data_IF_744152339960
#
_entry.id   IF_744152339960
#
_cell.length_a   1.000
_cell.length_b   1.000
_cell.length_c   1.000
_cell.angle_alpha   90.00
_cell.angle_beta   90.00
_cell.angle_gamma   90.00
#
_symmetry.space_group_name_H-M   'P 1'
#
loop_
_entity.id
_entity.type
_entity.pdbx_description
1 polymer ?
#
# COMPACT_ATOMS: atom_id res chain seq x y z
N UNK A 1 -34.42 5.35 22.88
CA UNK A 1 -33.25 5.98 23.05
C UNK A 1 -32.18 4.89 22.69
N UNK A 2 -32.05 4.80 21.42
CA UNK A 2 -30.97 4.15 21.26
C UNK A 2 -29.44 4.32 21.50
N UNK A 3 -28.65 3.38 21.85
CA UNK A 3 -27.55 3.77 22.05
C UNK A 3 -26.67 3.49 20.67
N UNK A 4 -26.44 4.41 19.91
CA UNK A 4 -25.48 4.16 18.64
C UNK A 4 -24.02 3.97 19.01
N UNK A 5 -23.73 2.98 19.29
CA UNK A 5 -22.08 2.74 19.59
C UNK A 5 -21.56 3.63 18.42
N UNK A 6 -20.36 4.59 19.28
CA UNK A 6 -19.26 5.08 17.89
C UNK A 6 -18.51 4.73 17.71
N UNK A 7 -17.85 4.63 16.84
CA UNK A 7 -16.24 3.77 16.04
C UNK A 7 -15.10 4.95 16.89
N UNK A 8 -14.35 4.47 17.94
CA UNK A 8 -13.10 5.64 17.60
C UNK A 8 -12.20 4.76 16.48
N UNK A 9 -11.12 5.56 16.33
CA UNK A 9 -10.14 5.46 15.70
C UNK A 9 -9.56 4.26 15.70
N UNK A 10 -9.76 3.42 17.04
CA UNK A 10 -9.30 1.74 16.94
C UNK A 10 -10.40 0.78 16.53
N UNK A 11 -11.88 1.13 16.39
CA UNK A 11 -13.21 0.40 15.65
C UNK A 11 -12.55 0.89 14.21
N UNK A 12 -12.55 1.88 13.46
CA UNK A 12 -12.36 2.19 12.45
C UNK A 12 -11.33 1.92 12.14
N UNK A 13 -9.83 1.13 12.26
CA UNK A 13 -9.08 1.09 12.10
C UNK A 13 -8.69 -0.37 11.40
N UNK A 14 -9.98 -1.19 13.02
CA UNK A 14 -10.28 -2.75 12.97
C UNK A 14 -10.59 -2.91 11.34
N UNK A 15 -12.14 -2.67 11.58
CA UNK A 15 -12.65 -2.29 10.37
C UNK A 15 -12.14 -2.06 8.76
N UNK A 16 -11.09 -1.80 8.60
CA UNK A 16 -10.19 -1.27 7.57
C UNK A 16 -9.14 -2.27 7.58
N UNK A 17 -8.75 -2.85 8.14
CA UNK A 17 -7.26 -3.90 8.50
C UNK A 17 -6.47 -2.67 8.47
N UNK A 18 -6.41 -1.42 8.95
CA UNK A 18 -4.96 -0.51 8.99
C UNK A 18 -4.85 -0.46 10.67
N UNK A 19 -3.64 0.34 10.55
CA UNK A 19 -3.30 0.82 12.15
C UNK A 19 -3.89 2.00 12.19
N UNK A 20 -4.52 2.16 13.83
CA UNK A 20 -4.71 3.12 14.53
C UNK A 20 -3.98 4.70 14.05
N UNK A 21 -2.71 4.48 14.00
CA UNK A 21 -1.73 5.65 13.65
C UNK A 21 -2.29 6.12 12.35
N UNK A 22 -2.69 5.06 11.15
CA UNK A 22 -2.60 5.19 9.87
C UNK A 22 -3.92 6.43 9.83
N UNK A 23 -5.36 5.98 10.68
CA UNK A 23 -6.44 6.63 10.50
C UNK A 23 -6.01 7.56 11.32
N UNK A 24 -5.42 7.84 12.06
CA UNK A 24 -4.92 9.40 12.92
C UNK A 24 -3.76 10.17 11.80
N UNK A 25 -2.99 9.90 11.09
CA UNK A 25 -2.30 10.24 10.12
C UNK A 25 -2.98 11.33 8.76
N UNK A 26 -4.17 10.07 8.43
CA UNK A 26 -5.17 10.51 7.48
C UNK A 26 -5.98 11.68 8.03
N UNK A 27 -6.41 11.83 9.40
CA UNK A 27 -7.39 13.27 9.36
C UNK A 27 -6.40 14.21 9.75
N UNK A 28 -5.20 14.18 10.10
CA UNK A 28 -3.81 15.21 10.14
C UNK A 28 -3.74 15.86 8.57
N UNK A 29 -3.50 15.10 7.86
CA UNK A 29 -3.04 14.90 6.43
C UNK A 29 -3.99 15.66 5.67
N UNK A 30 -5.46 15.34 5.74
CA UNK A 30 -6.79 15.65 5.16
C UNK A 30 -7.66 16.18 6.28
N UNK A 31 -7.06 17.79 6.21
CA UNK A 31 -7.90 17.61 7.53
C UNK A 31 -9.57 18.45 6.76
N UNK A 32 -10.65 19.23 7.16
CA UNK A 32 -11.64 19.55 6.83
C UNK A 32 -11.22 20.83 5.99
N UNK A 33 -11.79 21.02 4.84
CA UNK A 33 -11.56 22.11 3.62
C UNK A 33 -10.49 21.82 3.04
N UNK A 34 -9.66 20.80 3.34
CA UNK A 34 -8.99 20.24 2.16
C UNK A 34 -9.96 19.56 0.81
N UNK A 35 -8.81 19.74 -0.48
CA UNK A 35 -9.43 18.75 -1.66
C UNK A 35 -9.61 17.48 -1.40
N UNK A 36 -9.35 16.50 -0.24
CA UNK A 36 -9.69 15.67 -0.39
C UNK A 36 -9.78 14.66 1.20
N UNK A 37 -10.37 15.93 1.73
CA UNK A 37 -10.74 16.33 3.60
C UNK A 37 -11.64 14.44 3.69
N UNK A 38 -10.51 14.13 5.07
CA UNK A 38 -11.13 13.02 5.69
C UNK A 38 -12.61 13.17 6.32
N UNK A 39 -13.62 12.12 6.17
CA UNK A 39 -15.20 11.94 6.61
C UNK A 39 -14.97 12.65 7.98
N UNK A 40 -15.17 13.42 8.56
CA UNK A 40 -15.62 14.11 9.96
C UNK A 40 -16.44 13.00 10.28
N UNK A 41 -16.06 13.07 11.96
CA UNK A 41 -16.87 12.21 12.95
C UNK A 41 -18.44 13.30 13.46
N UNK A 42 -18.67 11.72 13.79
CA UNK A 42 -20.36 12.48 14.03
C UNK A 42 -20.06 12.80 15.46
N UNK A 43 -19.25 12.30 16.25
CA UNK A 43 -19.21 13.33 18.07
C UNK A 43 -17.65 12.84 18.26
N UNK A 44 -17.29 13.66 19.21
CA UNK A 44 -16.38 13.88 19.75
C UNK A 44 -16.59 13.70 21.40
N UNK A 45 -15.97 12.51 22.08
CA UNK A 45 -16.35 12.36 22.93
C UNK A 45 -14.79 12.27 23.85
N UNK A 46 -14.86 13.44 24.93
CA UNK A 46 -13.35 13.60 25.77
C UNK A 46 -12.40 13.82 24.13
N UNK A 47 -12.20 14.27 23.38
CA UNK A 47 -12.08 14.88 22.38
C UNK A 47 -11.22 13.44 21.38
N UNK A 48 -11.71 12.52 21.25
CA UNK A 48 -11.66 11.68 20.81
C UNK A 48 -13.07 11.50 19.90
N UNK A 49 -12.62 11.50 18.92
CA UNK A 49 -13.39 11.27 17.21
C UNK A 49 -14.25 10.32 17.60
N UNK A 50 -15.34 10.22 17.03
CA UNK A 50 -16.33 8.91 17.10
C UNK A 50 -17.29 8.94 15.56
N UNK A 51 -17.42 7.98 14.84
CA UNK A 51 -17.55 7.43 13.76
C UNK A 51 -18.84 6.28 13.88
N UNK A 52 -20.25 6.45 12.99
CA UNK A 52 -21.37 5.73 13.38
C UNK A 52 -20.49 4.43 12.29
N UNK A 53 -20.95 3.51 12.83
CA UNK A 53 -20.47 2.00 12.07
C UNK A 53 -20.94 1.64 10.30
N UNK A 54 -22.29 2.30 10.47
CA UNK A 54 -22.08 2.57 8.81
C UNK A 54 -21.39 3.97 7.94
N UNK A 55 -20.18 4.66 8.84
CA UNK A 55 -19.89 5.62 8.09
C UNK A 55 -18.73 4.79 7.79
N UNK A 56 -18.24 3.66 7.90
CA UNK A 56 -17.06 3.09 7.53
C UNK A 56 -17.12 2.74 6.01
N UNK A 57 -18.00 2.67 5.21
CA UNK A 57 -18.17 2.38 3.82
C UNK A 57 -17.77 4.20 3.50
N UNK A 58 -18.14 5.07 3.79
CA UNK A 58 -17.85 5.94 3.19
C UNK A 58 -16.09 6.28 3.98
N UNK A 59 -15.76 5.87 4.79
CA UNK A 59 -14.01 6.03 5.01
C UNK A 59 -13.22 4.88 3.69
N UNK A 60 -14.40 4.08 3.34
CA UNK A 60 -13.62 2.92 2.35
C UNK A 60 -13.63 4.14 0.77
N UNK A 61 -14.95 4.33 0.31
CA UNK A 61 -14.74 5.40 -0.54
C UNK A 61 -13.55 6.52 -0.62
N UNK A 62 -13.56 7.00 0.20
CA UNK A 62 -12.55 7.95 0.74
C UNK A 62 -10.79 7.54 0.03
N UNK A 63 -11.07 6.57 0.86
CA UNK A 63 -9.84 6.05 0.91
C UNK A 63 -9.24 6.27 -0.52
N UNK A 64 -10.02 5.46 -1.68
CA UNK A 64 -10.00 4.85 -2.72
C UNK A 64 -9.70 5.67 -3.71
N UNK A 65 -10.30 6.86 -3.39
CA UNK A 65 -10.25 8.47 -4.27
C UNK A 65 -9.19 9.22 -3.89
N UNK A 66 -8.26 8.84 -3.04
CA UNK A 66 -6.59 9.48 -2.78
C UNK A 66 -5.72 9.44 -3.76
N UNK A 67 -5.27 10.24 -4.69
CA UNK A 67 -4.61 10.77 -5.63
C UNK A 67 -2.95 9.87 -4.96
N UNK A 68 -2.29 8.86 -6.19
CA UNK A 68 -0.78 8.11 -5.28
C UNK A 68 -1.20 6.99 -4.53
N UNK A 69 -2.23 6.56 -4.62
CA UNK A 69 -2.35 5.06 -3.75
C UNK A 69 -0.74 4.32 -4.09
N UNK A 70 0.38 5.27 -3.76
CA UNK A 70 1.68 4.60 -3.96
C UNK A 70 2.69 5.36 -2.74
N UNK A 71 1.56 5.50 -1.61
CA UNK A 71 2.66 6.79 -0.73
C UNK A 71 1.86 5.92 0.53
N UNK A 72 1.99 5.03 1.38
CA UNK A 72 1.99 5.02 2.15
C UNK A 72 3.54 5.83 2.59
N UNK A 73 3.55 6.86 3.23
CA UNK A 73 4.50 8.15 3.94
C UNK A 73 5.10 7.02 5.21
N UNK A 74 5.32 5.81 5.61
CA UNK A 74 7.20 5.17 5.65
C UNK A 74 7.66 5.09 4.61
N UNK A 75 8.93 5.23 4.87
CA UNK A 75 10.36 4.58 4.25
C UNK A 75 9.41 3.18 3.37
N UNK A 76 9.98 3.33 2.10
CA UNK A 76 9.82 2.06 1.50
C UNK A 76 10.12 0.53 2.14
N UNK A 77 9.37 -0.13 2.23
CA UNK A 77 10.44 -1.46 3.30
C UNK A 77 11.70 -1.50 2.39
N UNK A 78 12.85 -1.84 3.14
CA UNK A 78 13.83 -2.29 2.62
C UNK A 78 14.17 -3.24 1.11
N UNK A 79 12.97 -4.08 1.01
CA UNK A 79 12.90 -5.05 -0.48
C UNK A 79 12.41 -3.80 -1.35
N UNK A 80 11.56 -3.01 -1.07
CA UNK A 80 10.78 -2.54 -2.14
C UNK A 80 11.66 -1.38 -2.99
N UNK A 81 12.67 -1.14 -1.32
CA UNK A 81 14.00 0.24 -2.18
C UNK A 81 14.91 -0.48 -2.93
N UNK A 82 15.18 -1.94 -2.47
CA UNK A 82 16.32 -2.38 -3.01
C UNK A 82 16.05 -2.90 -4.68
N UNK A 83 14.74 -3.27 -4.97
CA UNK A 83 14.23 -3.49 -5.96
C UNK A 83 14.07 -2.21 -7.01
N UNK A 84 13.59 -0.92 -6.19
CA UNK A 84 13.87 0.05 -7.37
C UNK A 84 15.09 0.57 -7.43
N UNK A 85 16.26 0.38 -6.93
CA UNK A 85 17.27 0.93 -7.06
C UNK A 85 17.96 -0.62 -8.29
N UNK A 86 17.57 -1.73 -8.21
CA UNK A 86 18.20 -2.79 -8.83
C UNK A 86 17.62 -2.69 -10.48
N UNK A 87 16.79 -1.83 -10.13
CA UNK A 87 15.46 -1.61 -11.87
C UNK A 87 16.47 -0.66 -12.43
N UNK A 88 16.52 0.75 -11.24
CA UNK A 88 17.19 1.94 -12.02
C UNK A 88 18.69 0.96 -12.52
N UNK A 89 19.57 0.64 -11.76
CA UNK A 89 20.62 -0.15 -12.41
C UNK A 89 20.49 -0.87 -14.20
N UNK A 90 19.38 -1.28 -14.45
CA UNK A 90 19.00 -1.80 -15.13
C UNK A 90 18.08 -1.14 -16.43
N UNK A 91 18.05 0.14 -15.87
CA UNK A 91 16.99 1.27 -17.00
C UNK A 91 16.32 1.23 -17.09
N UNK A 92 15.27 0.84 -16.11
CA UNK A 92 13.98 0.51 -15.50
C UNK A 92 13.66 2.30 -15.00
N UNK A 93 13.04 2.82 -15.96
CA UNK A 93 12.32 3.74 -15.20
C UNK A 93 11.34 3.38 -13.87
N UNK A 94 10.81 4.44 -12.66
CA UNK A 94 10.24 3.93 -11.91
C UNK A 94 8.72 3.69 -12.18
N UNK A 95 8.22 4.30 -13.12
CA UNK A 95 6.96 3.75 -13.90
C UNK A 95 7.19 2.32 -14.12
N UNK A 96 7.75 1.81 -15.34
CA UNK A 96 8.43 0.60 -15.97
C UNK A 96 8.50 -0.12 -14.39
N UNK A 97 9.23 -0.12 -13.63
CA UNK A 97 9.42 -0.42 -12.26
C UNK A 97 8.19 -0.94 -11.41
N UNK A 98 7.31 -0.50 -11.29
CA UNK A 98 5.80 -0.24 -10.68
C UNK A 98 5.01 -0.89 -11.52
N UNK A 99 4.57 -0.65 -12.69
CA UNK A 99 4.07 -2.01 -13.30
C UNK A 99 4.43 -3.40 -13.26
N UNK A 100 5.74 -3.73 -13.49
CA UNK A 100 6.47 -4.86 -13.15
C UNK A 100 6.11 -5.48 -12.15
N UNK A 101 6.32 -4.35 -11.15
CA UNK A 101 5.83 -5.09 -9.56
C UNK A 101 4.27 -5.45 -9.46
N UNK A 102 3.34 -4.73 -9.83
CA UNK A 102 2.16 -4.88 -9.99
C UNK A 102 1.76 -6.35 -10.68
N UNK A 103 2.11 -6.48 -11.43
CA UNK A 103 2.03 -7.64 -12.58
C UNK A 103 2.34 -9.02 -11.61
N UNK A 104 3.31 -9.10 -10.69
CA UNK A 104 3.39 -9.67 -9.90
C UNK A 104 2.67 -10.45 -9.17
N UNK A 105 2.35 -9.09 -8.68
CA UNK A 105 1.99 -9.30 -7.09
C UNK A 105 0.44 -9.48 -7.81
N UNK A 106 0.20 -9.64 -8.98
CA UNK A 106 -1.67 -10.11 -9.54
C UNK A 106 -1.16 -11.49 -9.71
N UNK A 107 0.13 -12.09 -10.39
CA UNK A 107 0.43 -13.11 -10.66
C UNK A 107 0.63 -14.53 -9.18
N UNK A 108 1.01 -13.02 -8.29
CA UNK A 108 1.46 -14.51 -7.45
C UNK A 108 0.85 -13.58 -5.91
N UNK A 109 -0.65 -14.13 -6.15
CA UNK A 109 -1.52 -13.12 -5.33
C UNK A 109 -0.83 -14.22 -3.92
N UNK A 110 -0.40 -15.03 -3.83
CA UNK A 110 0.21 -15.29 -2.33
C UNK A 110 1.22 -15.01 -2.00
N UNK A 111 2.26 -14.04 -2.19
CA UNK A 111 3.08 -13.67 -1.83
C UNK A 111 2.64 -12.03 -1.23
N UNK A 112 3.35 -11.66 -0.44
CA UNK A 112 3.67 -10.42 0.03
C UNK A 112 4.21 -9.32 -1.04
N UNK A 113 3.78 -8.02 -1.36
CA UNK A 113 5.33 -7.34 -2.35
C UNK A 113 6.18 -7.47 -1.55
N UNK A 114 6.37 -7.43 -0.40
CA UNK A 114 7.91 -7.28 -0.17
C UNK A 114 8.69 -8.57 -0.21
N UNK A 115 7.77 -9.43 -0.26
CA UNK A 115 8.27 -11.13 -0.69
C UNK A 115 9.23 -11.13 -2.18
N UNK A 116 8.06 -10.61 -2.89
CA UNK A 116 8.14 -10.36 -4.22
C UNK A 116 9.48 -9.13 -5.21
N UNK A 117 8.98 -8.47 -4.17
CA UNK A 117 10.21 -7.29 -4.31
C UNK A 117 12.27 -7.99 -3.99
N UNK A 118 11.98 -9.06 -2.89
CA UNK A 118 13.70 -9.51 -2.69
C UNK A 118 13.90 -10.73 -3.50
N UNK A 119 12.49 -11.07 -3.79
CA UNK A 119 12.95 -12.77 -5.07
C UNK A 119 13.35 -11.58 -6.51
N UNK A 120 13.05 -11.06 -7.00
CA UNK A 120 13.02 -9.79 -7.62
C UNK A 120 14.64 -9.33 -8.29
N UNK A 121 15.25 -8.36 -6.82
CA UNK A 121 16.47 -8.32 -6.66
C UNK A 121 17.49 -9.47 -6.63
N UNK A 122 17.41 -10.54 -5.54
CA UNK A 122 18.00 -12.01 -6.10
C UNK A 122 18.09 -12.60 -7.54
N UNK A 123 16.83 -12.95 -8.20
CA UNK A 123 16.65 -12.90 -9.51
C UNK A 123 17.68 -12.02 -10.16
N UNK A 124 17.41 -10.92 -10.43
CA UNK A 124 18.40 -10.29 -11.26
C UNK A 124 19.80 -10.19 -10.67
N UNK A 125 20.17 -10.16 -9.47
CA UNK A 125 22.16 -10.49 -9.10
C UNK A 125 22.25 -12.10 -10.16
N UNK A 126 21.69 -12.86 -10.27
CA UNK A 126 21.63 -14.18 -10.43
C UNK A 126 21.90 -13.84 -11.95
N UNK A 127 21.71 -12.64 -13.19
CA UNK A 127 21.71 -13.04 -14.24
C UNK A 127 22.87 -11.90 -14.75
N UNK A 128 23.61 -11.14 -14.16
CA UNK A 128 25.10 -11.18 -14.48
C UNK A 128 25.14 -10.00 -15.42
N UNK A 129 23.83 -9.52 -16.59
CA UNK A 129 23.96 -8.30 -17.50
C UNK A 129 23.36 -7.62 -17.71
N UNK A 130 22.93 -6.16 -18.44
CA UNK A 130 21.93 -5.65 -18.21
C UNK A 130 20.66 -6.17 -19.26
N UNK A 131 19.70 -6.98 -19.10
CA UNK A 131 18.71 -7.70 -19.68
C UNK A 131 18.55 -6.97 -21.01
N UNK A 132 18.19 -7.75 -22.35
CA UNK A 132 17.86 -7.77 -23.42
C UNK A 132 16.13 -6.95 -23.12
N UNK A 133 16.21 -5.79 -24.18
CA UNK A 133 15.08 -4.86 -24.58
C UNK A 133 13.76 -5.98 -24.50
N UNK A 134 12.70 -6.40 -23.64
CA UNK A 134 12.12 -7.46 -23.72
C UNK A 134 11.85 -8.09 -22.84
N UNK A 135 11.03 -7.99 -21.53
CA UNK A 135 10.73 -8.66 -20.49
C UNK A 135 9.36 -9.99 -20.68
N UNK A 136 9.74 -11.00 -21.34
CA UNK A 136 9.69 -12.14 -21.70
C UNK A 136 9.62 -13.63 -21.14
N UNK A 137 10.37 -13.26 -20.14
CA UNK A 137 11.67 -14.45 -19.64
C UNK A 137 11.29 -14.62 -17.90
N UNK A 138 10.53 -13.86 -17.47
CA UNK A 138 10.40 -13.86 -15.79
C UNK A 138 9.68 -14.94 -15.28
N UNK A 139 8.72 -15.58 -16.50
CA UNK A 139 7.75 -16.59 -15.70
C UNK A 139 7.91 -17.90 -15.63
N UNK A 140 9.21 -18.58 -16.02
CA UNK A 140 9.22 -20.12 -16.09
C UNK A 140 10.34 -19.61 -14.47
N UNK A 141 10.74 -19.31 -13.57
CA UNK A 141 11.21 -19.69 -12.17
C UNK A 141 10.42 -19.00 -11.34
N UNK A 142 9.26 -19.46 -9.90
CA UNK A 142 8.32 -19.26 -9.48
C UNK A 142 9.28 -19.24 -7.56
N UNK A 143 9.32 -18.39 -7.90
CA UNK A 143 9.48 -17.82 -6.25
C UNK A 143 9.17 -18.95 -5.22
N UNK A 144 9.98 -19.06 -4.90
CA UNK A 144 9.99 -20.17 -3.55
C UNK A 144 10.11 -21.80 -4.14
N UNK A 145 10.97 -21.92 -5.32
CA UNK A 145 11.48 -22.63 -5.47
C UNK A 145 12.83 -23.14 -4.94
N UNK A 146 13.34 -24.55 -4.59
CA UNK A 146 14.57 -24.86 -4.05
C UNK A 146 15.53 -25.04 -5.19
N UNK A 147 16.63 -24.31 -5.40
CA UNK A 147 18.12 -24.59 -5.98
C UNK A 147 18.19 -25.65 -6.72
#
# INVERSE_FOLDING_TARGET
MQLVDHLGYNGVADALGVSRHAVHKWRERHPPGSEHAFPEPDVSVDGTPGWRPDRVAEIVEWRSGLPGRGAGGGRPPASRRAYLLAADARGLTREEAARTLDAFVEEFPHLSEGEICAWLVEEWRDWGEPAPAGVTRLADRRPGAPA
#
